data_IF_967063507271
#
_entry.id   IF_967063507271
#
_cell.length_a   1.000
_cell.length_b   1.000
_cell.length_c   1.000
_cell.angle_alpha   90.00
_cell.angle_beta   90.00
_cell.angle_gamma   90.00
#
_symmetry.space_group_name_H-M   'P 1'
#
loop_
_entity.id
_entity.type
_entity.pdbx_description
1 polymer ?
#
# COMPACT_ATOMS: atom_id res chain seq x y z
N UNK A 1 34.79 -19.98 -10.19
CA UNK A 1 33.50 -20.37 -10.43
C UNK A 1 33.92 -21.95 -10.89
N UNK A 2 33.92 -23.22 -10.45
CA UNK A 2 33.74 -24.08 -11.36
C UNK A 2 32.48 -23.92 -12.75
N UNK A 3 32.39 -24.58 -14.00
CA UNK A 3 31.89 -25.02 -14.88
C UNK A 3 30.14 -25.63 -14.14
N UNK A 4 30.56 -26.87 -13.53
CA UNK A 4 29.02 -27.58 -12.98
C UNK A 4 28.60 -26.76 -11.94
N UNK A 5 29.09 -25.85 -11.07
CA UNK A 5 28.88 -24.83 -10.39
C UNK A 5 28.04 -23.75 -10.42
N UNK A 6 28.29 -23.10 -11.56
CA UNK A 6 27.90 -22.65 -12.66
C UNK A 6 26.17 -22.81 -13.62
N UNK A 7 26.27 -23.83 -13.88
CA UNK A 7 25.49 -25.05 -14.36
C UNK A 7 24.32 -24.93 -13.27
N UNK A 8 24.14 -25.79 -12.19
CA UNK A 8 23.62 -25.76 -11.39
C UNK A 8 22.53 -24.81 -10.84
N UNK A 9 23.66 -23.78 -11.21
CA UNK A 9 23.18 -22.11 -10.30
C UNK A 9 22.26 -21.84 -11.75
N UNK A 10 22.49 -21.76 -12.88
CA UNK A 10 21.83 -20.94 -13.68
C UNK A 10 20.81 -22.13 -14.43
N UNK A 11 20.77 -23.20 -14.02
CA UNK A 11 19.30 -24.46 -14.49
C UNK A 11 18.42 -24.16 -12.98
N UNK A 12 18.96 -23.56 -11.98
CA UNK A 12 17.58 -23.06 -11.09
C UNK A 12 17.10 -21.64 -11.52
N UNK A 13 18.28 -20.92 -11.95
CA UNK A 13 17.58 -19.51 -12.33
C UNK A 13 16.59 -19.73 -13.25
N UNK A 14 16.87 -19.95 -14.16
CA UNK A 14 15.77 -20.57 -15.25
C UNK A 14 14.58 -21.05 -15.36
N UNK A 15 14.47 -22.85 -14.45
CA UNK A 15 13.80 -23.11 -13.90
C UNK A 15 12.49 -22.45 -12.95
N UNK A 16 13.47 -21.53 -11.94
CA UNK A 16 12.57 -21.18 -10.56
C UNK A 16 12.71 -19.90 -10.53
N UNK A 17 11.29 -18.76 -10.13
CA UNK A 17 11.06 -17.59 -10.15
C UNK A 17 11.38 -17.42 -8.83
N UNK A 18 12.69 -17.12 -8.37
CA UNK A 18 13.41 -17.24 -7.03
C UNK A 18 14.43 -16.28 -6.51
N UNK A 19 14.60 -15.74 -5.58
CA UNK A 19 15.94 -14.57 -5.37
C UNK A 19 16.81 -15.27 -5.43
N UNK A 20 18.27 -14.36 -5.21
CA UNK A 20 19.70 -15.15 -5.16
C UNK A 20 19.71 -15.58 -3.48
N UNK A 21 19.03 -15.27 -2.95
CA UNK A 21 19.48 -15.74 -1.32
C UNK A 21 18.60 -17.16 -1.16
N UNK A 22 17.38 -17.53 -2.00
CA UNK A 22 16.44 -18.34 -1.86
C UNK A 22 17.28 -19.87 -2.78
N UNK A 23 17.74 -19.14 -3.85
CA UNK A 23 19.06 -20.65 -4.53
C UNK A 23 19.94 -20.34 -4.09
N UNK A 24 20.54 -19.65 -3.20
CA UNK A 24 21.63 -19.89 -2.08
C UNK A 24 21.43 -21.01 -1.45
N UNK A 25 20.23 -20.38 -0.51
CA UNK A 25 20.15 -21.55 0.32
C UNK A 25 19.90 -23.29 0.07
N UNK A 26 19.07 -23.24 -1.26
CA UNK A 26 18.63 -24.49 -1.91
C UNK A 26 19.54 -25.11 -2.48
N UNK A 27 20.92 -24.28 -3.18
CA UNK A 27 21.64 -24.74 -3.52
C UNK A 27 23.21 -25.50 -2.73
N UNK A 28 22.98 -24.71 -1.22
CA UNK A 28 24.12 -24.68 -0.59
C UNK A 28 25.60 -23.94 -1.68
N UNK A 29 24.84 -22.70 -1.48
CA UNK A 29 26.20 -21.78 -2.21
C UNK A 29 25.76 -20.51 -1.93
N UNK A 30 26.60 -20.01 -2.08
CA UNK A 30 26.57 -18.02 -2.11
C UNK A 30 25.85 -17.84 -2.51
N UNK A 31 25.47 -16.50 -2.18
CA UNK A 31 24.74 -16.00 -2.80
C UNK A 31 24.94 -14.70 -3.69
N UNK A 32 26.55 -14.03 -3.59
CA UNK A 32 27.25 -13.49 -4.24
C UNK A 32 27.41 -14.29 -5.58
N UNK A 33 27.36 -15.71 -5.52
CA UNK A 33 27.79 -16.25 -6.75
C UNK A 33 26.47 -16.93 -7.29
N UNK A 34 25.38 -17.16 -7.01
CA UNK A 34 24.15 -16.61 -7.29
C UNK A 34 23.87 -15.26 -8.71
N UNK A 35 24.31 -14.25 -7.55
CA UNK A 35 24.61 -12.72 -8.56
C UNK A 35 25.53 -12.52 -9.75
N UNK A 36 26.32 -13.26 -9.53
CA UNK A 36 27.41 -13.17 -10.96
C UNK A 36 26.74 -14.82 -12.03
N UNK A 37 26.43 -15.41 -11.63
CA UNK A 37 25.85 -16.35 -12.81
C UNK A 37 24.36 -15.58 -12.84
N UNK A 38 23.65 -14.96 -12.43
CA UNK A 38 22.54 -14.12 -12.94
C UNK A 38 22.71 -13.11 -13.72
N UNK A 39 23.72 -12.36 -13.02
CA UNK A 39 24.35 -11.08 -14.60
C UNK A 39 25.00 -11.57 -15.48
N UNK A 40 25.64 -12.71 -15.45
CA UNK A 40 26.68 -13.81 -17.23
C UNK A 40 24.71 -14.04 -17.47
N UNK A 41 24.16 -14.80 -17.39
CA UNK A 41 22.57 -14.81 -17.84
C UNK A 41 22.28 -13.35 -18.57
N UNK A 42 22.15 -12.37 -18.37
CA UNK A 42 22.12 -11.34 -18.65
C UNK A 42 20.47 -10.92 -17.86
N UNK A 43 19.80 -11.78 -17.08
CA UNK A 43 19.00 -11.93 -15.96
C UNK A 43 18.95 -10.60 -15.12
N UNK A 44 17.43 -9.97 -15.49
CA UNK A 44 17.39 -8.59 -14.37
C UNK A 44 17.34 -9.19 -12.82
N UNK A 45 18.00 -8.56 -11.64
CA UNK A 45 17.56 -9.01 -10.26
C UNK A 45 16.40 -8.63 -9.79
N UNK A 46 16.06 -10.01 -9.28
CA UNK A 46 14.89 -10.36 -9.05
C UNK A 46 14.98 -9.85 -7.90
N UNK A 47 13.40 -8.93 -8.05
CA UNK A 47 12.59 -8.28 -7.81
C UNK A 47 11.66 -8.99 -7.03
N UNK A 48 11.28 -9.33 -5.61
CA UNK A 48 10.19 -9.67 -4.96
C UNK A 48 8.99 -8.81 -5.38
N UNK A 49 7.82 -9.36 -5.94
CA UNK A 49 6.71 -8.51 -6.00
C UNK A 49 6.51 -8.45 -4.79
N UNK A 50 5.62 -7.22 -3.90
CA UNK A 50 5.41 -6.92 -3.17
C UNK A 50 4.00 -7.88 -3.11
N UNK A 51 3.52 -8.50 -2.18
CA UNK A 51 2.71 -9.55 -1.71
C UNK A 51 1.21 -8.14 -1.65
N UNK A 52 0.42 -8.71 -2.97
CA UNK A 52 -0.89 -8.34 -2.24
C UNK A 52 -1.89 -8.79 -1.12
N UNK A 53 -1.96 -8.03 -0.64
CA UNK A 53 -2.77 -9.27 0.31
C UNK A 53 -4.29 -9.28 -0.13
N UNK A 54 -5.09 -10.24 0.05
CA UNK A 54 -6.34 -10.38 -0.10
C UNK A 54 -6.88 -10.38 1.52
N UNK A 55 -8.36 -10.21 1.33
CA UNK A 55 -8.78 -10.61 2.37
C UNK A 55 -8.74 -12.11 3.11
N UNK A 56 -8.97 -12.60 2.45
CA UNK A 56 -8.82 -14.56 2.89
C UNK A 56 -7.18 -14.70 3.81
N UNK A 57 -6.27 -13.81 3.00
CA UNK A 57 -4.78 -13.67 3.74
C UNK A 57 -4.84 -13.14 4.58
N UNK A 58 -5.29 -11.81 5.02
CA UNK A 58 -5.57 -11.43 6.51
C UNK A 58 -6.37 -11.94 7.23
N UNK A 59 -7.53 -12.74 7.33
CA UNK A 59 -8.51 -13.48 8.18
C UNK A 59 -7.54 -14.55 8.52
N UNK A 60 -6.84 -15.45 7.72
CA UNK A 60 -6.04 -16.39 8.28
C UNK A 60 -4.77 -15.65 9.19
N UNK A 61 -4.36 -14.60 8.87
CA UNK A 61 -3.35 -14.07 10.21
C UNK A 61 -3.71 -13.06 10.94
N UNK A 62 -5.18 -12.92 10.81
CA UNK A 62 -6.30 -12.10 12.31
C UNK A 62 -7.32 -12.64 12.40
N UNK A 63 -7.46 -13.67 13.20
CA UNK A 63 -8.88 -14.68 13.13
C UNK A 63 -9.57 -13.41 13.98
N UNK A 64 -10.69 -13.50 13.81
CA UNK A 64 -12.11 -12.95 14.49
C UNK A 64 -12.27 -13.45 15.64
N UNK A 65 -12.30 -12.89 16.68
CA UNK A 65 -12.51 -13.14 17.98
C UNK A 65 -14.58 -12.86 18.16
N UNK A 66 -14.77 -13.41 19.31
CA UNK A 66 -15.72 -12.93 20.10
C UNK A 66 -16.16 -11.74 20.37
N UNK A 67 -17.43 -10.93 19.93
CA UNK A 67 -17.27 -9.06 19.91
C UNK A 67 -16.70 -8.94 18.72
N UNK A 68 -16.39 -9.73 17.78
CA UNK A 68 -15.62 -8.55 16.38
C UNK A 68 -14.64 -8.38 16.24
N UNK A 69 -13.94 -8.58 17.23
CA UNK A 69 -12.43 -7.89 16.87
C UNK A 69 -12.10 -9.25 16.22
N UNK A 70 -10.67 -8.46 15.72
CA UNK A 70 -9.60 -9.32 15.38
C UNK A 70 -8.23 -8.64 16.13
N UNK A 71 -7.43 -10.07 16.11
CA UNK A 71 -5.53 -10.13 16.58
C UNK A 71 -4.82 -10.67 15.99
N UNK A 72 -3.82 -9.84 15.46
CA UNK A 72 -2.85 -10.24 14.79
C UNK A 72 -1.81 -11.25 15.00
N UNK A 73 -1.82 -12.44 14.73
CA UNK A 73 -1.10 -13.52 15.03
C UNK A 73 0.19 -13.61 13.76
N UNK A 74 0.63 -12.63 12.98
CA UNK A 74 1.31 -12.85 12.53
C UNK A 74 2.41 -11.90 13.05
N UNK A 75 3.82 -11.47 12.24
CA UNK A 75 4.62 -11.05 12.67
C UNK A 75 4.59 -9.49 13.19
N UNK A 76 5.48 -9.14 14.79
CA UNK A 76 5.91 -7.76 14.93
C UNK A 76 7.10 -7.28 15.17
N UNK A 77 6.90 -5.93 15.30
CA UNK A 77 8.09 -4.74 15.00
C UNK A 77 8.75 -4.87 16.27
N UNK A 78 9.75 -4.39 16.52
CA UNK A 78 10.50 -4.08 17.37
C UNK A 78 9.95 -3.41 18.69
N UNK A 79 8.90 -2.67 18.47
CA UNK A 79 8.18 -1.76 19.41
C UNK A 79 6.86 -2.46 19.65
N UNK A 80 6.58 -3.93 19.00
CA UNK A 80 5.32 -4.56 19.23
C UNK A 80 4.77 -4.18 18.65
N UNK A 81 4.52 -3.80 17.22
CA UNK A 81 3.75 -2.83 16.58
C UNK A 81 3.00 -4.31 15.46
N UNK A 82 2.32 -4.61 15.40
CA UNK A 82 1.51 -5.86 14.44
C UNK A 82 2.37 -5.40 12.77
N UNK A 83 2.60 -6.30 11.96
CA UNK A 83 3.41 -6.00 10.85
C UNK A 83 3.21 -7.00 9.72
N UNK A 84 2.43 -6.30 8.64
CA UNK A 84 2.09 -7.05 7.75
C UNK A 84 2.92 -8.02 6.93
N UNK A 85 3.71 -6.54 6.88
CA UNK A 85 5.68 -6.78 6.05
C UNK A 85 6.47 -5.88 6.38
N UNK A 86 7.78 -5.56 5.76
CA UNK A 86 8.32 -4.83 6.30
C UNK A 86 8.52 -3.46 6.66
N UNK A 87 7.45 -2.85 5.80
CA UNK A 87 6.63 -1.24 5.78
C UNK A 87 5.63 -1.20 6.23
N UNK A 88 5.06 -2.35 5.97
CA UNK A 88 3.15 -2.37 6.02
C UNK A 88 2.86 -2.83 7.32
N UNK A 89 2.37 -1.91 8.31
CA UNK A 89 1.49 -2.57 9.25
C UNK A 89 0.15 -3.54 8.82
N UNK A 90 -0.19 -4.21 10.35
CA UNK A 90 -1.28 -4.49 9.72
C UNK A 90 -2.73 -4.11 10.11
N UNK A 91 -2.71 -2.57 11.00
CA UNK A 91 -3.17 -1.82 11.44
C UNK A 91 -3.70 -1.06 9.87
N UNK A 92 -2.84 -0.63 9.14
CA UNK A 92 -2.39 0.10 7.76
C UNK A 92 -3.43 -0.73 6.50
N UNK A 93 -2.62 -2.29 6.79
CA UNK A 93 -3.41 -3.44 5.68
C UNK A 93 -4.81 -3.44 6.33
N UNK A 94 -5.06 -3.70 6.98
CA UNK A 94 -6.78 -3.83 7.72
C UNK A 94 -7.79 -2.67 7.50
N UNK A 95 -7.38 -1.29 7.94
CA UNK A 95 -7.86 -0.33 7.20
C UNK A 95 -7.71 -0.10 5.67
N UNK A 96 -6.89 -0.65 4.74
CA UNK A 96 -7.02 -0.69 3.19
C UNK A 96 -8.21 -1.21 2.89
N UNK A 97 -7.85 -2.90 3.48
CA UNK A 97 -9.20 -3.73 3.11
C UNK A 97 -10.54 -3.72 3.57
N UNK A 98 -10.96 -2.82 4.24
CA UNK A 98 -12.45 -2.48 4.60
C UNK A 98 -12.39 -1.36 3.81
N UNK A 99 -11.45 0.09 3.84
CA UNK A 99 -12.45 1.14 3.70
C UNK A 99 -12.04 1.64 1.83
N UNK A 100 -11.50 0.90 1.39
CA UNK A 100 -10.87 0.39 0.12
C UNK A 100 -9.96 1.98 -0.38
N UNK A 101 -8.98 2.21 0.57
CA UNK A 101 -8.17 3.46 0.39
C UNK A 101 -7.13 3.63 1.27
N UNK A 102 -6.06 4.18 0.73
CA UNK A 102 -5.26 5.18 1.89
C UNK A 102 -5.00 5.03 2.98
N UNK A 103 -5.09 4.67 4.27
CA UNK A 103 -5.29 5.81 5.30
C UNK A 103 -4.07 7.01 4.93
N UNK A 104 -4.61 8.11 5.87
CA UNK A 104 -4.32 9.60 5.95
C UNK A 104 -3.38 9.58 7.30
N UNK A 105 -2.48 9.50 7.55
CA UNK A 105 -1.36 9.70 8.88
C UNK A 105 -1.69 8.42 10.05
N UNK A 106 -1.91 8.88 10.79
CA UNK A 106 -1.59 7.75 12.09
C UNK A 106 -2.81 6.96 12.05
N UNK A 107 -3.31 5.57 11.98
CA UNK A 107 -4.29 4.77 11.95
C UNK A 107 -4.42 4.24 13.37
N UNK A 108 -5.59 4.28 14.16
CA UNK A 108 -5.74 4.02 15.55
C UNK A 108 -7.10 3.18 15.48
N UNK A 109 -7.00 2.28 16.11
CA UNK A 109 -8.35 1.61 17.07
C UNK A 109 -9.21 2.41 17.80
N UNK A 110 -10.50 2.98 17.50
CA UNK A 110 -11.73 3.29 18.38
C UNK A 110 -12.23 2.74 19.54
N UNK A 111 -12.03 1.24 19.24
CA UNK A 111 -12.33 0.05 20.06
C UNK A 111 -11.52 -0.05 21.53
N UNK A 112 -12.27 -0.31 22.66
CA UNK A 112 -11.39 -0.69 23.59
C UNK A 112 -10.96 -1.99 23.76
N UNK A 113 -10.63 -2.95 22.51
CA UNK A 113 -9.84 -4.30 22.48
C UNK A 113 -8.45 -3.80 22.04
N UNK A 114 -7.33 -3.96 23.51
CA UNK A 114 -5.97 -3.45 23.18
C UNK A 114 -5.45 -4.02 21.34
N UNK A 115 -4.59 -3.70 20.68
CA UNK A 115 -4.48 -4.57 19.50
C UNK A 115 -5.29 -4.92 18.53
N UNK A 116 -6.64 -4.53 18.58
CA UNK A 116 -7.52 -5.27 17.48
C UNK A 116 -7.00 -4.52 16.28
N UNK A 117 -7.15 -5.41 15.51
CA UNK A 117 -6.77 -5.27 13.74
C UNK A 117 -8.11 -5.21 13.02
N UNK A 118 -9.30 -5.21 14.11
CA UNK A 118 -10.65 -4.99 12.90
C UNK A 118 -11.07 -4.00 12.14
N UNK A 119 -11.25 -3.87 10.80
CA UNK A 119 -10.93 -2.73 9.98
C UNK A 119 -12.19 -1.27 10.08
N UNK A 120 -12.98 -2.25 10.58
CA UNK A 120 -13.83 -1.35 11.01
C UNK A 120 -13.66 -0.61 12.14
N UNK A 121 -13.04 -1.15 13.39
CA UNK A 121 -12.41 -0.48 14.47
C UNK A 121 -11.94 1.34 14.48
N UNK A 122 -11.12 0.30 12.88
CA UNK A 122 -9.97 1.57 12.42
C UNK A 122 -10.43 2.89 12.66
N UNK A 123 -9.51 4.10 12.36
CA UNK A 123 -9.60 5.10 11.88
C UNK A 123 -7.94 5.72 11.47
N UNK A 124 -8.24 6.47 11.05
CA UNK A 124 -7.03 6.90 10.30
C UNK A 124 -7.28 8.65 10.87
N UNK A 125 -6.31 9.83 10.45
CA UNK A 125 -6.55 10.95 10.94
C UNK A 125 -7.78 11.57 10.77
N UNK A 126 -8.34 11.58 9.26
CA UNK A 126 -9.20 12.61 8.86
C UNK A 126 -10.67 12.05 9.05
N UNK A 127 -10.37 10.74 9.62
CA UNK A 127 -11.66 9.90 10.31
C UNK A 127 -11.89 10.38 11.52
N UNK A 128 -10.77 10.64 12.44
CA UNK A 128 -10.60 11.32 13.68
C UNK A 128 -11.09 12.49 13.92
N UNK A 129 -10.66 13.25 12.87
CA UNK A 129 -10.92 14.77 12.70
C UNK A 129 -12.17 15.41 12.45
N UNK A 130 -13.16 13.65 12.39
CA UNK A 130 -14.18 14.57 12.23
C UNK A 130 -15.15 14.66 10.64
N UNK A 131 -13.79 14.55 9.87
CA UNK A 131 -14.09 14.68 8.29
C UNK A 131 -14.54 13.04 7.94
N UNK A 132 -15.51 13.47 7.38
CA UNK A 132 -16.21 12.24 6.55
C UNK A 132 -15.30 11.70 5.34
N UNK A 133 -15.00 10.77 5.53
CA UNK A 133 -14.24 9.86 4.25
C UNK A 133 -15.46 10.07 3.00
N UNK A 134 -16.64 9.89 3.48
CA UNK A 134 -17.41 9.54 2.07
C UNK A 134 -17.73 11.18 1.55
N UNK A 135 -17.30 12.08 2.44
CA UNK A 135 -17.46 14.06 2.17
C UNK A 135 -18.55 14.61 1.69
N UNK A 136 -19.84 13.74 2.45
CA UNK A 136 -21.17 13.98 1.28
C UNK A 136 -21.80 15.21 1.74
N UNK A 137 -21.53 15.69 3.05
CA UNK A 137 -21.54 17.09 3.29
C UNK A 137 -20.81 17.74 4.24
N UNK A 138 -20.08 18.60 3.30
CA UNK A 138 -19.27 19.24 3.91
C UNK A 138 -19.58 20.68 4.00
N UNK A 139 -19.22 21.52 4.81
CA UNK A 139 -19.75 23.11 5.40
C UNK A 139 -19.04 23.62 3.79
N UNK A 140 -19.26 24.77 3.16
CA UNK A 140 -18.74 25.78 2.16
C UNK A 140 -17.21 25.96 2.45
N UNK A 141 -16.67 26.08 3.65
CA UNK A 141 -15.44 26.53 3.71
C UNK A 141 -14.82 25.23 4.76
N UNK A 142 -14.83 24.26 4.68
CA UNK A 142 -14.21 22.96 5.05
C UNK A 142 -13.22 23.13 5.02
N UNK A 143 -12.05 22.83 5.54
CA UNK A 143 -10.58 22.91 5.45
C UNK A 143 -9.57 21.65 6.62
N UNK A 144 -8.91 21.36 5.85
CA UNK A 144 -8.10 20.23 6.45
C UNK A 144 -6.27 20.24 6.38
N UNK A 145 -5.87 21.14 7.26
CA UNK A 145 -4.68 21.89 7.47
C UNK A 145 -4.58 22.80 6.08
N UNK A 146 -5.56 23.47 6.34
CA UNK A 146 -5.38 24.59 5.22
C UNK A 146 -5.41 23.77 3.80
N UNK A 147 -5.96 23.00 3.51
CA UNK A 147 -6.42 22.40 2.15
C UNK A 147 -7.81 22.47 1.89
N UNK A 148 -8.51 22.72 0.75
CA UNK A 148 -9.63 23.20 0.73
C UNK A 148 -10.10 21.91 0.05
N UNK A 149 -11.13 21.25 1.23
CA UNK A 149 -11.61 20.23 1.44
C UNK A 149 -12.95 19.44 0.04
N UNK A 150 -13.89 21.00 0.34
CA UNK A 150 -15.06 21.39 -0.85
C UNK A 150 -14.18 21.15 -2.00
N UNK A 151 -13.25 21.86 -2.34
CA UNK A 151 -12.24 21.55 -3.83
C UNK A 151 -11.93 20.17 -4.26
N UNK A 152 -11.43 19.51 -2.86
CA UNK A 152 -11.13 18.51 -3.55
C UNK A 152 -12.43 16.74 -3.67
N UNK A 153 -12.99 17.68 -2.94
CA UNK A 153 -14.59 16.94 -3.13
C UNK A 153 -15.46 16.71 -4.61
N UNK A 154 -15.36 18.64 -5.21
CA UNK A 154 -15.51 18.74 -6.16
C UNK A 154 -14.69 18.22 -7.65
N UNK A 155 -13.36 18.28 -7.49
CA UNK A 155 -12.65 17.39 -8.05
C UNK A 155 -12.78 15.92 -8.40
N UNK A 156 -12.61 15.03 -7.34
CA UNK A 156 -13.45 13.84 -6.94
C UNK A 156 -14.86 13.27 -7.24
N UNK A 157 -15.43 13.71 -7.41
CA UNK A 157 -17.00 13.32 -7.50
C UNK A 157 -18.25 14.64 -8.19
N UNK A 158 -17.55 15.46 -8.21
CA UNK A 158 -18.63 16.48 -9.39
C UNK A 158 -18.29 16.63 -11.06
N UNK A 159 -19.00 17.12 -10.95
CA UNK A 159 -19.44 17.82 -12.62
C UNK A 159 -18.02 18.29 -13.30
N UNK A 160 -17.52 18.46 -14.36
CA UNK A 160 -16.90 19.45 -14.54
C UNK A 160 -17.64 21.09 -15.08
N UNK A 161 -17.34 22.43 -14.80
CA UNK A 161 -15.47 22.58 -14.52
C UNK A 161 -14.90 22.09 -13.09
N UNK A 162 -13.76 21.48 -12.94
CA UNK A 162 -13.24 21.26 -11.38
C UNK A 162 -12.75 22.51 -11.47
N UNK A 163 -12.99 22.43 -10.22
CA UNK A 163 -12.00 24.08 -9.19
C UNK A 163 -10.11 23.56 -9.45
N UNK A 164 -9.45 24.38 -9.74
CA UNK A 164 -7.91 24.05 -9.38
C UNK A 164 -7.21 24.25 -8.31
N UNK A 165 -6.86 22.87 -8.07
CA UNK A 165 -5.93 22.69 -6.61
C UNK A 165 -4.86 22.80 -6.70
N UNK A 166 -4.29 23.31 -5.62
CA UNK A 166 -2.90 23.11 -5.46
C UNK A 166 -2.03 21.69 -5.12
N UNK A 167 -0.78 21.50 -5.46
CA UNK A 167 -0.35 20.32 -5.33
C UNK A 167 -0.83 19.93 -4.06
N UNK A 168 -0.86 19.90 -3.10
CA UNK A 168 -1.05 19.18 -1.71
C UNK A 168 -2.23 18.93 -1.75
N UNK A 169 -3.30 19.55 -2.64
CA UNK A 169 -4.58 19.09 -2.45
C UNK A 169 -5.02 18.33 -3.31
N UNK A 170 -4.07 18.26 -4.78
CA UNK A 170 -4.03 17.37 -5.99
C UNK A 170 -3.45 15.82 -5.20
N UNK A 171 -2.47 16.39 -4.39
CA UNK A 171 -1.66 14.69 -4.07
C UNK A 171 -2.44 14.10 -2.71
N UNK A 172 -3.62 14.89 -2.41
CA UNK A 172 -4.08 14.62 -0.93
C UNK A 172 -5.39 14.26 -1.70
N UNK A 173 -6.07 14.72 -2.49
CA UNK A 173 -7.04 14.12 -3.59
C UNK A 173 -7.14 12.89 -4.08
N UNK A 174 -6.07 12.50 -4.30
CA UNK A 174 -5.50 11.28 -5.05
C UNK A 174 -5.51 10.11 -4.40
N UNK A 175 -5.07 10.26 -2.85
CA UNK A 175 -5.66 8.89 -1.72
C UNK A 175 -7.09 8.62 -1.58
N UNK A 176 -8.02 9.52 -1.98
CA UNK A 176 -9.41 8.90 -1.83
C UNK A 176 -9.90 9.02 -3.43
N UNK A 177 -9.29 9.09 -4.75
CA UNK A 177 -9.83 9.07 -6.00
C UNK A 177 -10.06 7.57 -5.52
N UNK A 178 -11.28 7.06 -7.04
CA UNK A 178 -11.48 5.98 -7.45
C UNK A 178 -10.32 4.90 -8.07
N UNK A 179 -9.51 3.72 -7.62
CA UNK A 179 -8.41 3.36 -8.30
C UNK A 179 -8.73 3.09 -9.56
N UNK A 180 -9.90 2.64 -9.80
CA UNK A 180 -10.26 2.12 -11.28
C UNK A 180 -11.06 3.43 -12.22
N UNK A 181 -10.90 4.58 -11.85
CA UNK A 181 -10.62 5.84 -12.50
C UNK A 181 -9.66 5.45 -13.87
N UNK A 182 -9.84 6.10 -14.95
CA UNK A 182 -8.78 6.37 -15.77
C UNK A 182 -7.71 7.61 -15.65
N UNK A 183 -6.44 6.92 -15.97
CA UNK A 183 -5.60 7.60 -15.21
C UNK A 183 -5.89 9.66 -16.22
N UNK A 184 -6.10 9.20 -17.43
CA UNK A 184 -7.07 10.86 -17.92
C UNK A 184 -7.67 11.36 -17.34
N UNK A 185 -8.91 10.95 -17.01
CA UNK A 185 -9.70 11.20 -16.61
C UNK A 185 -9.26 11.85 -14.75
N UNK A 186 -8.65 11.43 -14.26
CA UNK A 186 -8.18 12.07 -12.89
C UNK A 186 -6.78 12.29 -12.93
N UNK A 187 -6.36 12.66 -13.78
CA UNK A 187 -5.15 13.51 -14.48
C UNK A 187 -5.80 15.27 -14.60
N UNK A 188 -6.90 14.99 -15.16
CA UNK A 188 -7.95 16.19 -15.65
C UNK A 188 -8.51 16.84 -14.50
N UNK A 189 -9.12 16.08 -13.90
CA UNK A 189 -9.64 16.43 -12.44
C UNK A 189 -8.79 16.68 -11.42
N UNK A 190 -7.87 16.40 -11.39
CA UNK A 190 -6.80 16.85 -10.24
C UNK A 190 -5.65 18.16 -10.52
N UNK A 191 -5.31 18.51 -11.79
CA UNK A 191 -4.78 19.48 -12.70
C UNK A 191 -3.30 18.87 -12.71
N UNK A 192 -3.19 17.46 -12.38
CA UNK A 192 -1.84 16.88 -12.81
C UNK A 192 -1.57 15.88 -14.05
N UNK A 193 -0.24 15.54 -14.69
CA UNK A 193 0.05 14.99 -15.80
C UNK A 193 -0.21 13.62 -15.34
N UNK A 194 -1.07 12.67 -16.87
CA UNK A 194 -1.62 11.43 -16.23
C UNK A 194 -0.18 10.35 -16.10
N UNK A 195 0.99 11.13 -16.41
CA UNK A 195 2.45 10.24 -16.27
C UNK A 195 2.75 10.40 -14.45
N UNK A 196 1.99 11.50 -13.92
CA UNK A 196 2.61 11.73 -12.27
C UNK A 196 1.22 10.64 -11.94
N UNK A 197 -0.22 11.03 -11.80
CA UNK A 197 -0.76 9.50 -11.52
C UNK A 197 -0.83 8.02 -11.54
N UNK A 198 -0.05 7.77 -13.16
CA UNK A 198 0.42 6.27 -13.10
C UNK A 198 1.83 6.23 -11.84
N UNK A 199 2.37 6.86 -12.19
CA UNK A 199 3.50 7.23 -10.32
C UNK A 199 3.24 6.97 -9.59
N UNK A 200 1.89 7.48 -9.14
CA UNK A 200 1.59 7.65 -7.71
C UNK A 200 0.85 6.25 -7.27
N UNK A 201 0.08 5.79 -8.52
CA UNK A 201 -0.32 4.02 -8.17
C UNK A 201 0.42 2.94 -7.85
N UNK A 202 1.90 3.36 -8.92
CA UNK A 202 2.73 2.27 -8.75
C UNK A 202 3.84 2.51 -7.35
N UNK A 203 4.00 3.28 -6.77
CA UNK A 203 5.09 4.26 -5.98
C UNK A 203 4.34 4.92 -4.70
N UNK A 204 3.43 5.44 -4.95
CA UNK A 204 2.52 5.94 -4.25
C UNK A 204 2.88 7.60 -4.03
N UNK A 205 2.07 8.12 -3.20
CA UNK A 205 2.10 9.49 -3.07
C UNK A 205 3.47 9.88 -2.33
N UNK A 206 4.37 10.77 -2.93
CA UNK A 206 5.24 11.47 -1.78
C UNK A 206 4.72 12.57 -0.68
N UNK A 207 5.03 12.18 0.26
CA UNK A 207 4.68 12.43 1.55
C UNK A 207 5.15 13.82 1.43
#
# INVERSE_FOLDING_TARGET
MNAEKWERIARALKTESMGNAQIAAKLGVGAEAVRKVRADLGMSAYRHRLKVWTWAEFEKSAPRLQGGHRLWKGRRGPSGVPMANRRLTAYQLAFRLHHGRDPVGKVTGRCRKKGCVEGSHLVDKILRDGIDASLTELPAEATYRGMDVVAIRRCLRGDPPWPPLKLAEARFAFRFANPDMPATELSERLGLCATTVERYRKKGVPS
#
